data_IF_383374155963
#
_entry.id   IF_383374155963
#
_cell.length_a   1.000
_cell.length_b   1.000
_cell.length_c   1.000
_cell.angle_alpha   90.00
_cell.angle_beta   90.00
_cell.angle_gamma   90.00
#
_symmetry.space_group_name_H-M   'P 1'
#
loop_
_entity.id
_entity.type
_entity.pdbx_description
1 polymer ?
#
# COMPACT_ATOMS: atom_id res chain seq x y z
N UNK A 1 -7.69 9.94 -18.38
CA UNK A 1 -7.73 10.31 -17.79
C UNK A 1 -6.10 11.02 -17.13
N UNK A 2 -6.49 12.74 -17.17
CA UNK A 2 -4.27 12.88 -16.54
C UNK A 2 -4.26 12.69 -15.60
N UNK A 3 -2.36 12.24 -15.97
CA UNK A 3 -1.96 11.84 -14.55
C UNK A 3 -1.65 14.02 -13.68
N UNK A 4 -2.13 14.86 -14.21
CA UNK A 4 -1.81 15.78 -13.88
C UNK A 4 -2.40 16.16 -12.74
N UNK A 5 -4.25 15.62 -12.92
CA UNK A 5 -5.17 15.55 -12.33
C UNK A 5 -5.09 14.65 -11.27
N UNK A 6 -4.35 13.75 -11.12
CA UNK A 6 -4.36 12.83 -9.54
C UNK A 6 -3.24 13.66 -8.78
N UNK A 7 -2.00 14.00 -9.44
CA UNK A 7 -1.00 14.65 -8.84
C UNK A 7 -1.72 16.10 -8.09
N UNK A 8 -2.15 16.96 -8.77
CA UNK A 8 -3.34 18.09 -8.72
C UNK A 8 -4.16 17.23 -7.05
N UNK A 9 -4.92 16.42 -7.44
CA UNK A 9 -5.99 16.22 -6.14
C UNK A 9 -5.16 15.13 -5.11
N UNK A 10 -4.48 14.66 -5.29
CA UNK A 10 -3.37 14.23 -4.14
C UNK A 10 -3.01 15.51 -3.38
N UNK A 11 -2.37 16.11 -3.82
CA UNK A 11 -1.69 17.19 -2.80
C UNK A 11 -2.78 18.44 -2.59
N UNK A 12 -3.94 18.42 -3.03
CA UNK A 12 -4.74 19.38 -2.64
C UNK A 12 -6.47 18.99 -2.22
N UNK A 13 -6.42 17.73 -1.69
CA UNK A 13 -7.81 17.20 -1.44
C UNK A 13 -7.50 16.97 0.08
N UNK A 14 -8.67 17.04 1.09
CA UNK A 14 -8.49 16.78 2.52
C UNK A 14 -7.92 15.40 2.56
N UNK A 15 -6.60 14.99 3.77
CA UNK A 15 -5.86 14.14 3.96
C UNK A 15 -5.37 13.89 2.71
N UNK A 16 -4.89 14.33 0.97
CA UNK A 16 -4.43 13.90 0.00
C UNK A 16 -4.86 12.88 -0.36
N UNK A 17 -6.71 12.50 0.16
CA UNK A 17 -7.21 10.88 -0.13
C UNK A 17 -7.95 11.14 -1.22
N UNK A 18 -7.78 10.78 -2.76
CA UNK A 18 -9.18 10.69 -3.84
C UNK A 18 -9.72 9.60 -3.71
N UNK A 19 -10.75 9.85 -3.20
CA UNK A 19 -12.15 9.32 -3.10
C UNK A 19 -13.46 9.57 -4.01
N UNK A 20 -14.33 8.24 -4.32
CA UNK A 20 -14.81 8.05 -4.87
C UNK A 20 -16.25 7.88 -4.58
N UNK A 21 -17.38 8.12 -5.02
CA UNK A 21 -19.10 7.73 -4.39
C UNK A 21 -19.54 6.34 -4.78
N UNK A 22 -20.40 6.28 -4.54
CA UNK A 22 -20.99 4.90 -5.04
C UNK A 22 -21.23 4.85 -6.18
N UNK A 23 -21.67 6.22 -7.15
CA UNK A 23 -21.98 6.44 -8.50
C UNK A 23 -20.47 6.75 -9.48
N UNK A 24 -19.29 6.60 -8.99
CA UNK A 24 -17.58 6.81 -9.22
C UNK A 24 -17.61 7.97 -9.60
N UNK A 25 -18.42 9.56 -8.61
CA UNK A 25 -17.94 10.56 -9.40
C UNK A 25 -17.32 10.69 -7.76
N UNK A 26 -16.06 11.97 -8.45
CA UNK A 26 -15.02 12.48 -7.01
C UNK A 26 -16.15 12.61 -5.86
N UNK A 27 -15.84 12.61 -4.74
CA UNK A 27 -16.18 12.71 -3.87
C UNK A 27 -15.29 13.05 -2.60
N UNK A 28 -14.52 14.14 -2.24
CA UNK A 28 -13.53 14.60 -1.20
C UNK A 28 -13.64 16.43 -1.68
N UNK A 29 -13.50 16.56 -0.66
CA UNK A 29 -13.28 18.83 -0.76
C UNK A 29 -12.09 18.69 -0.97
N UNK A 30 -12.01 19.99 -1.22
CA UNK A 30 -10.69 20.99 -1.53
C UNK A 30 -10.22 20.93 0.04
N UNK A 31 -8.81 20.87 0.58
CA UNK A 31 -8.04 21.27 2.16
C UNK A 31 -8.07 22.62 1.74
N UNK A 32 -8.54 23.77 2.78
CA UNK A 32 -8.62 24.95 2.65
C UNK A 32 -7.52 25.90 2.43
N UNK A 33 -6.13 25.33 3.81
CA UNK A 33 -5.04 25.83 4.15
C UNK A 33 -3.97 24.99 3.56
N UNK A 34 -3.90 23.77 2.64
CA UNK A 34 -3.03 23.11 2.31
C UNK A 34 -2.87 23.09 0.57
N UNK A 35 -2.05 24.58 0.11
CA UNK A 35 -2.15 24.89 -0.51
C UNK A 35 -1.07 23.75 -1.97
N UNK A 36 -1.40 24.07 -3.34
CA UNK A 36 -0.28 22.82 -4.70
C UNK A 36 0.98 23.70 -3.99
N UNK A 37 1.73 22.99 -4.84
CA UNK A 37 3.13 23.27 -5.09
C UNK A 37 3.88 23.85 -6.23
N UNK A 38 4.81 24.69 -5.76
CA UNK A 38 5.19 25.94 -6.69
C UNK A 38 5.57 24.69 -8.21
N UNK A 39 5.34 25.21 -9.38
CA UNK A 39 5.73 24.37 -10.32
C UNK A 39 7.27 24.13 -10.31
N UNK A 40 8.32 25.08 -10.04
CA UNK A 40 9.51 24.77 -10.11
C UNK A 40 10.11 23.81 -9.04
N UNK A 41 9.42 23.63 -8.23
CA UNK A 41 9.79 22.88 -7.14
C UNK A 41 9.23 21.23 -7.30
N UNK A 42 7.99 21.69 -7.80
CA UNK A 42 7.60 20.14 -8.41
C UNK A 42 8.53 19.47 -9.80
N UNK A 43 8.86 20.25 -10.69
CA UNK A 43 9.76 19.78 -11.63
C UNK A 43 10.84 19.76 -10.92
N UNK A 44 12.05 20.15 -10.27
CA UNK A 44 13.16 19.66 -9.15
C UNK A 44 13.11 18.46 -8.77
N UNK A 45 11.64 18.02 -8.39
CA UNK A 45 11.64 16.75 -7.57
C UNK A 45 11.12 15.67 -8.40
N UNK A 46 10.53 16.18 -9.69
CA UNK A 46 10.47 15.05 -10.67
C UNK A 46 11.80 14.47 -11.31
N UNK A 47 12.51 15.66 -11.92
CA UNK A 47 13.89 15.30 -12.48
C UNK A 47 14.72 14.84 -11.62
N UNK A 48 14.88 14.78 -10.05
CA UNK A 48 15.51 14.28 -9.67
C UNK A 48 15.14 12.89 -9.45
N UNK A 49 14.04 12.65 -9.02
CA UNK A 49 13.48 11.35 -9.00
C UNK A 49 13.59 10.62 -10.43
N UNK A 50 13.48 11.29 -11.46
CA UNK A 50 13.63 10.32 -12.91
C UNK A 50 15.46 10.25 -13.24
N UNK A 51 15.76 10.57 -12.35
CA UNK A 51 17.38 10.47 -12.74
C UNK A 51 18.10 8.99 -11.71
N UNK A 52 17.18 8.99 -10.58
CA UNK A 52 17.79 7.77 -10.04
C UNK A 52 16.84 6.67 -9.93
N UNK A 53 15.76 6.52 -10.89
CA UNK A 53 14.92 5.39 -11.68
C UNK A 53 14.78 5.24 -12.99
N UNK A 54 15.41 6.17 -13.64
CA UNK A 54 15.65 5.77 -15.13
C UNK A 54 16.37 4.91 -15.44
N UNK A 55 16.36 3.72 -16.32
CA UNK A 55 16.96 2.31 -16.65
C UNK A 55 17.08 1.39 -15.12
N UNK A 56 16.42 1.94 -14.09
CA UNK A 56 16.93 0.87 -12.93
C UNK A 56 15.17 -0.03 -12.48
N UNK A 57 14.59 0.93 -12.75
CA UNK A 57 12.77 0.62 -12.65
C UNK A 57 11.98 0.72 -14.08
N UNK A 58 11.57 -0.35 -13.45
CA UNK A 58 10.03 -0.87 -14.90
C UNK A 58 8.77 -0.74 -14.48
N UNK A 59 7.60 -0.07 -14.31
CA UNK A 59 6.36 -0.06 -14.23
C UNK A 59 5.69 -0.47 -14.84
N UNK A 60 4.60 -1.56 -13.90
CA UNK A 60 3.36 -2.26 -14.95
C UNK A 60 2.36 -1.96 -14.30
N UNK A 61 1.30 -1.90 -15.13
CA UNK A 61 -0.13 -2.11 -14.66
C UNK A 61 -0.58 -3.05 -14.79
N UNK A 62 -1.16 -4.57 -14.17
CA UNK A 62 -0.84 -5.33 -14.48
C UNK A 62 -1.35 -6.32 -12.87
N UNK A 63 -2.38 -7.21 -13.48
CA UNK A 63 -2.37 -8.47 -12.05
C UNK A 63 -1.60 -8.92 -11.38
N UNK A 64 -1.08 -9.01 -10.14
CA UNK A 64 0.15 -8.84 -9.26
C UNK A 64 0.85 -10.48 -10.11
N UNK A 65 -0.16 -11.42 -9.89
CA UNK A 65 0.36 -13.20 -9.97
C UNK A 65 1.02 -13.15 -11.28
N UNK A 66 0.70 -12.32 -12.59
CA UNK A 66 1.30 -11.84 -14.07
C UNK A 66 3.08 -12.03 -13.90
N UNK A 67 3.48 -11.86 -12.70
CA UNK A 67 4.72 -11.25 -12.43
C UNK A 67 5.69 -13.21 -12.04
N UNK A 68 5.01 -13.91 -11.75
CA UNK A 68 5.56 -15.13 -11.41
C UNK A 68 6.22 -15.90 -12.58
N UNK A 69 6.01 -15.80 -13.72
CA UNK A 69 6.87 -16.25 -14.83
C UNK A 69 8.38 -15.49 -15.40
N UNK A 70 8.16 -14.49 -14.74
CA UNK A 70 9.49 -13.46 -14.83
C UNK A 70 10.01 -13.41 -13.58
N UNK A 71 10.02 -14.25 -12.45
CA UNK A 71 10.64 -14.10 -11.17
C UNK A 71 11.59 -15.40 -11.01
N UNK A 72 12.84 -15.54 -10.95
CA UNK A 72 13.84 -16.39 -10.81
C UNK A 72 14.54 -16.24 -9.91
N UNK A 73 15.33 -17.64 -9.09
CA UNK A 73 15.76 -17.49 -7.75
C UNK A 73 16.67 -16.37 -7.54
N UNK A 74 16.85 -15.68 -6.29
CA UNK A 74 17.41 -14.46 -6.08
C UNK A 74 16.53 -13.40 -6.55
N UNK A 75 15.58 -13.31 -7.09
CA UNK A 75 14.33 -12.23 -6.73
C UNK A 75 13.99 -11.87 -5.35
N UNK A 76 13.67 -11.10 -5.46
CA UNK A 76 12.49 -10.13 -4.07
C UNK A 76 11.48 -9.16 -4.40
N UNK A 77 10.70 -10.06 -3.16
CA UNK A 77 9.59 -9.59 -3.68
C UNK A 77 8.88 -8.66 -2.50
N UNK A 78 8.57 -7.39 -2.89
CA UNK A 78 7.59 -6.54 -1.08
C UNK A 78 6.29 -6.69 -2.50
N UNK A 79 5.44 -7.14 -1.13
CA UNK A 79 4.23 -6.79 -1.20
C UNK A 79 3.49 -6.19 -0.29
N UNK A 80 2.59 -5.41 -0.70
CA UNK A 80 1.63 -4.60 -0.03
C UNK A 80 0.16 -4.42 -0.41
N UNK A 81 -0.50 -5.35 -0.18
CA UNK A 81 -2.51 -5.67 -0.89
C UNK A 81 -2.96 -4.61 0.37
N UNK A 82 -4.24 -4.38 -0.54
CA UNK A 82 -5.12 -3.62 0.42
C UNK A 82 -5.76 -4.82 1.85
N UNK A 83 -5.53 -4.31 2.56
CA UNK A 83 -6.22 -4.84 4.30
C UNK A 83 -7.09 -5.39 3.92
N UNK A 84 -7.50 -6.62 4.68
CA UNK A 84 -9.07 -7.29 4.13
C UNK A 84 -9.86 -6.49 5.29
N UNK A 85 -9.40 -5.48 5.91
CA UNK A 85 -10.60 -4.54 6.76
C UNK A 85 -10.85 -3.24 6.36
N UNK A 86 -10.23 -3.24 5.24
CA UNK A 86 -10.34 -1.95 4.22
C UNK A 86 -11.40 -1.47 3.71
N UNK A 87 -12.55 -2.30 4.05
CA UNK A 87 -13.65 -2.09 3.33
C UNK A 87 -14.18 -1.19 2.76
N UNK A 88 -14.73 -0.72 1.38
CA UNK A 88 -14.85 0.62 0.91
C UNK A 88 -14.18 1.65 0.93
N UNK A 89 -12.83 1.23 1.00
CA UNK A 89 -11.44 2.46 0.56
C UNK A 89 -10.83 1.79 -0.66
N UNK A 90 -11.15 0.45 -1.09
CA UNK A 90 -10.55 0.05 -2.68
C UNK A 90 -11.73 -0.56 -3.40
N UNK A 91 -11.48 -0.85 -5.11
CA UNK A 91 -12.60 -0.89 -5.31
C UNK A 91 -12.89 -2.38 -5.52
N UNK A 92 -11.94 -3.01 -5.12
CA UNK A 92 -11.98 -5.03 -5.05
C UNK A 92 -11.49 -5.31 -3.90
N UNK A 93 -11.98 -5.99 -3.46
CA UNK A 93 -11.72 -6.51 -2.57
C UNK A 93 -10.54 -7.97 -2.87
N UNK A 94 -9.35 -8.55 -1.72
CA UNK A 94 -8.45 -8.52 -2.25
C UNK A 94 -8.95 -10.44 -2.33
N UNK A 95 -8.55 -11.11 -2.76
CA UNK A 95 -9.23 -12.71 -2.96
C UNK A 95 -7.86 -13.25 -2.46
N UNK A 96 -8.14 -13.58 -1.30
CA UNK A 96 -7.01 -14.87 -0.33
C UNK A 96 -6.80 -15.90 -0.98
N UNK A 97 -7.15 -16.44 -1.55
CA UNK A 97 -7.11 -18.17 -1.86
C UNK A 97 -6.06 -17.52 -3.06
N UNK A 98 -6.27 -16.64 -4.03
CA UNK A 98 -5.51 -15.86 -4.99
C UNK A 98 -4.04 -15.18 -4.65
N UNK A 99 -3.57 -14.93 -3.46
CA UNK A 99 -3.04 -14.24 -2.44
C UNK A 99 -1.98 -15.31 -1.75
N UNK A 100 -2.66 -16.39 -1.14
CA UNK A 100 -2.06 -17.22 -0.20
C UNK A 100 -1.63 -18.52 -1.59
N UNK A 101 -2.35 -18.65 -2.63
CA UNK A 101 -1.62 -19.68 -3.75
C UNK A 101 -0.55 -18.64 -4.52
N UNK A 102 -0.52 -17.51 -4.79
CA UNK A 102 0.52 -16.72 -5.18
C UNK A 102 2.15 -17.02 -4.27
N UNK A 103 1.60 -16.58 -3.08
CA UNK A 103 2.86 -17.41 -2.04
C UNK A 103 3.50 -18.06 -2.12
N UNK A 104 2.47 -19.31 -2.19
CA UNK A 104 2.90 -20.75 -2.42
C UNK A 104 3.73 -20.59 -3.69
N UNK A 105 3.27 -20.28 -4.24
CA UNK A 105 4.46 -20.09 -5.86
C UNK A 105 5.47 -19.47 -5.42
N UNK A 106 6.02 -18.53 -5.04
CA UNK A 106 6.96 -17.97 -4.27
C UNK A 106 8.03 -18.37 -3.55
N UNK A 107 7.08 -19.52 -2.62
CA UNK A 107 7.84 -20.19 -1.67
C UNK A 107 8.77 -21.80 -2.56
N UNK A 108 7.35 -22.16 -3.41
CA UNK A 108 8.06 -23.53 -4.68
C UNK A 108 9.40 -23.01 -5.60
N UNK A 109 9.21 -21.78 -5.81
CA UNK A 109 10.26 -21.38 -6.66
C UNK A 109 11.78 -20.73 -5.95
N UNK A 110 11.37 -20.54 -4.70
CA UNK A 110 12.74 -20.42 -4.08
C UNK A 110 13.19 -18.31 -4.00
N UNK A 111 12.06 -17.90 -4.05
CA UNK A 111 11.88 -16.28 -4.23
C UNK A 111 11.69 -15.83 -3.19
N UNK A 112 12.30 -15.33 -2.53
CA UNK A 112 12.28 -14.25 -1.21
C UNK A 112 11.14 -13.31 -1.20
N UNK A 113 10.41 -12.90 -0.23
CA UNK A 113 9.60 -12.04 -0.25
C UNK A 113 9.21 -11.17 1.02
N UNK A 114 8.94 -10.25 1.43
CA UNK A 114 8.40 -9.54 2.42
C UNK A 114 6.85 -9.46 2.26
N UNK A 115 5.87 -9.48 3.28
CA UNK A 115 4.23 -9.25 2.85
C UNK A 115 3.84 -8.06 4.13
N UNK A 116 3.69 -6.92 3.89
CA UNK A 116 2.85 -5.92 4.80
C UNK A 116 1.63 -6.76 4.62
N UNK A 117 1.13 -6.90 5.88
CA UNK A 117 -0.59 -7.59 6.19
C UNK A 117 -0.85 -7.57 7.36
N UNK A 118 -1.95 -7.06 7.72
CA UNK A 118 -2.57 -6.83 8.49
C UNK A 118 -1.95 -6.73 10.20
N UNK A 119 -2.45 -5.85 10.92
CA UNK A 119 -1.81 -5.33 11.92
C UNK A 119 -2.90 -5.72 13.29
N UNK A 120 -2.97 -5.03 14.67
CA UNK A 120 -3.92 -4.68 15.16
C UNK A 120 -3.73 -3.55 15.66
N UNK A 121 -5.58 -3.23 16.12
CA UNK A 121 -5.55 -2.12 16.28
C UNK A 121 -6.54 -2.13 17.75
N UNK A 122 -5.51 -1.07 18.52
CA UNK A 122 -6.02 -0.95 20.16
C UNK A 122 -5.77 -2.13 20.80
N UNK A 123 -5.16 -3.07 20.44
CA UNK A 123 -4.99 -4.51 21.27
C UNK A 123 -6.23 -5.66 20.41
N UNK A 124 -6.83 -5.20 19.29
CA UNK A 124 -7.81 -5.96 19.14
C UNK A 124 -7.14 -6.21 17.65
N UNK A 125 -6.74 -7.73 17.69
CA UNK A 125 -5.60 -8.75 16.39
C UNK A 125 -7.04 -8.14 15.78
N UNK A 126 -6.91 -7.55 14.40
CA UNK A 126 -7.99 -7.60 13.05
C UNK A 126 -7.18 -9.31 12.46
N UNK A 127 -8.00 -10.30 12.79
CA UNK A 127 -7.42 -11.73 12.63
C UNK A 127 -8.37 -11.98 11.74
N UNK A 128 -7.51 -12.36 10.75
CA UNK A 128 -7.24 -13.38 10.04
C UNK A 128 -6.37 -13.97 9.64
N UNK A 129 -5.42 -15.26 10.42
CA UNK A 129 -4.37 -15.64 10.65
C UNK A 129 -3.65 -15.91 9.04
N UNK A 130 -2.69 -15.70 8.78
CA UNK A 130 -1.94 -16.06 7.31
C UNK A 130 -1.52 -17.16 7.70
N UNK A 131 -1.87 -18.24 6.77
CA UNK A 131 -0.95 -19.22 7.40
C UNK A 131 0.16 -19.94 7.55
N UNK A 132 0.52 -20.07 8.70
CA UNK A 132 1.65 -20.18 9.26
C UNK A 132 2.75 -20.98 8.61
N UNK A 133 2.30 -22.23 7.16
CA UNK A 133 2.85 -22.55 6.26
C UNK A 133 3.53 -21.66 5.15
N UNK A 134 3.11 -20.29 5.56
CA UNK A 134 3.79 -19.82 3.86
C UNK A 134 4.93 -18.85 4.33
N UNK A 135 4.73 -18.90 5.45
CA UNK A 135 6.06 -17.52 6.06
C UNK A 135 7.11 -18.13 7.32
N UNK A 136 8.47 -17.62 7.14
CA UNK A 136 9.28 -18.17 8.13
C UNK A 136 9.39 -17.27 9.62
N UNK A 137 9.13 -16.17 9.58
CA UNK A 137 9.12 -14.72 10.25
C UNK A 137 7.82 -14.21 10.23
N UNK A 138 7.65 -13.34 11.21
CA UNK A 138 6.65 -13.01 11.74
C UNK A 138 7.40 -11.20 12.20
N UNK A 139 7.28 -10.21 11.85
CA UNK A 139 8.11 -8.81 12.33
C UNK A 139 6.68 -7.95 12.58
N UNK A 140 6.69 -7.59 14.16
CA UNK A 140 5.28 -6.84 14.78
C UNK A 140 5.92 -5.35 14.18
N UNK A 141 5.16 -4.54 13.41
CA UNK A 141 5.86 -3.29 13.57
C UNK A 141 5.08 -1.78 14.41
N UNK A 142 5.26 -1.77 15.29
CA UNK A 142 4.61 -0.90 16.20
C UNK A 142 4.72 0.51 15.12
N UNK A 143 3.57 1.15 14.89
CA UNK A 143 3.11 2.68 14.78
C UNK A 143 2.61 2.96 15.34
N UNK A 144 3.50 4.61 15.96
CA UNK A 144 3.16 5.38 17.40
C UNK A 144 1.98 6.09 16.33
N UNK A 145 0.82 6.57 16.73
CA UNK A 145 -0.47 7.49 16.07
C UNK A 145 -0.73 7.49 14.56
N UNK A 146 -1.88 7.39 13.97
CA UNK A 146 -2.39 7.67 12.77
C UNK A 146 -2.61 9.21 13.17
N UNK A 147 -1.80 10.25 12.41
CA UNK A 147 -2.19 11.55 12.59
C UNK A 147 -3.62 11.80 12.73
N UNK A 148 -4.43 11.30 11.51
CA UNK A 148 -6.22 11.75 11.63
C UNK A 148 -6.88 11.59 12.74
N UNK A 149 -5.94 10.07 13.40
CA UNK A 149 -7.17 9.72 14.71
C UNK A 149 -6.61 10.85 16.22
N UNK A 150 -5.44 11.52 16.05
CA UNK A 150 -5.09 12.16 16.78
C UNK A 150 -5.74 14.26 16.85
N UNK A 151 -6.06 14.13 15.53
CA UNK A 151 -6.67 15.54 15.62
C UNK A 151 -8.25 15.04 15.78
N UNK A 152 -8.90 14.08 15.47
CA UNK A 152 -10.41 13.61 15.43
C UNK A 152 -10.98 13.18 16.87
N UNK A 153 -10.05 12.54 16.78
CA UNK A 153 -10.62 11.87 19.05
C UNK A 153 -9.25 11.87 19.89
N UNK A 154 -8.65 13.02 19.92
CA UNK A 154 -7.38 13.08 20.96
C UNK A 154 -7.29 11.53 22.20
N UNK A 155 -7.54 10.70 21.42
CA UNK A 155 -7.42 8.66 21.60
C UNK A 155 -6.12 8.46 21.13
N UNK A 156 -4.75 8.42 21.81
CA UNK A 156 -3.58 7.77 20.81
C UNK A 156 -3.86 6.29 20.52
N UNK A 157 -4.38 5.85 19.84
CA UNK A 157 -4.83 4.54 19.52
C UNK A 157 -3.19 3.86 18.61
N UNK A 158 -3.09 2.91 19.69
CA UNK A 158 -1.84 2.09 18.90
C UNK A 158 -1.98 1.32 17.86
N UNK A 159 -1.33 0.89 16.68
CA UNK A 159 -1.25 0.30 15.72
C UNK A 159 -0.27 -0.49 15.78
N UNK A 160 -0.16 -1.67 15.08
CA UNK A 160 0.86 -2.40 14.54
C UNK A 160 0.66 -2.85 13.16
N UNK A 161 1.82 -3.20 12.50
CA UNK A 161 1.49 -3.61 11.46
C UNK A 161 2.04 -4.66 11.07
N UNK A 162 1.59 -6.19 10.57
CA UNK A 162 2.35 -7.52 10.84
C UNK A 162 3.03 -7.50 8.96
N UNK A 163 4.41 -7.66 9.46
CA UNK A 163 5.39 -7.89 8.23
C UNK A 163 6.02 -9.59 8.16
N UNK A 164 5.62 -10.18 7.12
CA UNK A 164 5.63 -11.99 7.14
C UNK A 164 6.70 -11.85 5.73
N UNK A 165 7.97 -12.67 6.29
CA UNK A 165 9.06 -12.97 5.36
C UNK A 165 8.97 -14.47 5.74
N UNK A 166 9.52 -15.00 4.22
CA UNK A 166 9.70 -17.09 4.17
C UNK A 166 11.36 -16.78 4.06
N UNK A 167 12.48 -16.03 4.89
CA UNK A 167 13.84 -16.18 5.05
C UNK A 167 14.01 -16.40 6.34
#
# INVERSE_FOLDING_TARGET
KNFQDLIFLSRTCVNGIIRFNKNNEFNNSLHLSRRGMKPDLFDNIVDNWFLRIKNKSYFKCCDYTSILNHLKKGDFIYLDPPYFHSKNRYIENLNKDKLFGFIDELNKKNILFALSFDGSRDNIKLNEEFPKKLFKRKISINQTISTLNNVLNKKKNKFSDSLYLNY
#
